data_IF_463433439921
#
_entry.id   IF_463433439921
#
_cell.length_a   1.000
_cell.length_b   1.000
_cell.length_c   1.000
_cell.angle_alpha   90.00
_cell.angle_beta   90.00
_cell.angle_gamma   90.00
#
_symmetry.space_group_name_H-M   'P 1'
#
loop_
_entity.id
_entity.type
_entity.pdbx_description
1 polymer ?
#
# COMPACT_ATOMS: atom_id res chain seq x y z
N UNK A 1 -28.32 28.59 36.83
CA UNK A 1 -28.60 27.76 35.24
C UNK A 1 -27.17 28.74 34.36
N UNK A 2 -26.21 27.70 34.34
CA UNK A 2 -25.17 28.14 33.89
C UNK A 2 -24.19 27.07 33.12
N UNK A 3 -24.51 27.40 31.51
CA UNK A 3 -24.18 26.21 30.51
C UNK A 3 -23.32 24.73 30.67
N UNK A 4 -24.06 23.71 30.07
CA UNK A 4 -23.78 22.70 29.49
C UNK A 4 -23.42 23.17 28.21
N UNK A 5 -21.86 21.80 27.89
CA UNK A 5 -21.76 21.43 26.97
C UNK A 5 -21.66 22.25 25.44
N UNK A 6 -20.50 22.82 25.25
CA UNK A 6 -20.27 22.81 24.12
C UNK A 6 -18.78 22.03 23.52
N UNK A 7 -17.79 21.50 24.45
CA UNK A 7 -16.58 20.80 23.85
C UNK A 7 -16.69 19.62 23.00
N UNK A 8 -17.71 18.93 23.06
CA UNK A 8 -17.45 17.09 22.89
C UNK A 8 -18.12 16.61 21.75
N UNK A 9 -18.82 17.61 20.77
CA UNK A 9 -19.13 17.94 19.34
C UNK A 9 -17.51 17.49 18.21
N UNK A 10 -16.55 18.08 18.75
CA UNK A 10 -15.68 18.47 17.80
C UNK A 10 -14.79 17.26 17.64
N UNK A 11 -14.77 15.70 18.30
CA UNK A 11 -14.02 14.95 18.11
C UNK A 11 -14.07 14.27 17.24
N UNK A 12 -14.90 14.22 16.42
CA UNK A 12 -15.29 12.97 15.53
C UNK A 12 -15.32 13.32 13.81
N UNK A 13 -14.28 14.60 13.92
CA UNK A 13 -13.96 14.65 12.35
C UNK A 13 -12.67 13.99 11.84
N UNK A 14 -12.19 13.18 12.56
CA UNK A 14 -10.85 12.66 12.14
C UNK A 14 -10.93 11.42 11.67
N UNK A 15 -12.11 10.29 11.59
CA UNK A 15 -12.37 9.12 11.45
C UNK A 15 -12.67 8.67 9.49
N UNK A 16 -11.76 9.85 8.58
CA UNK A 16 -12.24 9.71 7.73
C UNK A 16 -11.17 9.90 6.57
N UNK A 17 -9.94 9.09 6.83
CA UNK A 17 -9.00 8.78 5.54
C UNK A 17 -8.24 7.17 5.42
N UNK A 18 -9.15 6.61 6.28
CA UNK A 18 -8.80 5.57 5.24
C UNK A 18 -8.61 4.98 4.22
N UNK A 19 -8.16 5.57 2.98
CA UNK A 19 -8.65 5.09 1.89
C UNK A 19 -8.07 3.47 1.56
N UNK A 20 -9.69 2.58 1.56
CA UNK A 20 -9.19 1.04 1.53
C UNK A 20 -8.36 0.50 0.61
N UNK A 21 -7.94 -0.51 0.97
CA UNK A 21 -6.96 -1.26 0.83
C UNK A 21 -6.78 -1.45 -1.10
N UNK A 22 -8.48 -1.87 -1.57
CA UNK A 22 -8.84 -2.11 -3.55
C UNK A 22 -8.34 -3.45 -2.91
N UNK A 23 -8.82 -4.11 -1.98
CA UNK A 23 -8.48 -5.79 -2.00
C UNK A 23 -9.76 -5.67 -1.02
N UNK A 24 -10.49 -7.22 -1.30
CA UNK A 24 -11.45 -7.48 -0.34
C UNK A 24 -10.97 -9.09 -0.19
N UNK A 25 -11.66 -9.70 0.91
CA UNK A 25 -12.04 -11.06 1.07
C UNK A 25 -13.74 -11.20 1.96
N UNK A 26 -14.16 -11.85 1.25
CA UNK A 26 -15.54 -11.73 1.66
C UNK A 26 -15.59 -12.53 3.31
N UNK A 27 -14.74 -13.66 3.71
CA UNK A 27 -14.69 -14.35 4.78
C UNK A 27 -13.54 -13.69 5.47
N UNK A 28 -13.04 -12.33 5.29
CA UNK A 28 -11.88 -12.22 6.72
C UNK A 28 -12.38 -10.57 7.00
N UNK A 29 -11.73 -9.91 7.91
CA UNK A 29 -12.01 -8.72 8.84
C UNK A 29 -11.33 -7.64 7.71
N UNK A 30 -12.30 -6.50 7.82
CA UNK A 30 -11.64 -5.92 6.34
C UNK A 30 -10.59 -5.22 6.98
N UNK A 31 -10.05 -5.32 8.06
CA UNK A 31 -9.28 -4.49 8.80
C UNK A 31 -7.62 -5.65 8.35
N UNK A 32 -8.09 -6.33 8.25
CA UNK A 32 -6.75 -7.12 7.67
C UNK A 32 -6.19 -7.52 7.00
N UNK A 33 -7.23 -7.04 5.94
CA UNK A 33 -6.91 -6.88 4.53
C UNK A 33 -5.18 -5.60 4.35
N UNK A 34 -5.44 -4.64 5.35
CA UNK A 34 -4.37 -4.06 5.29
C UNK A 34 -3.18 -4.56 5.76
N UNK A 35 -3.30 -5.30 6.98
CA UNK A 35 -1.96 -5.72 7.31
C UNK A 35 -1.76 -7.01 6.26
N UNK A 36 -1.99 -7.57 5.37
CA UNK A 36 -1.69 -8.45 4.66
C UNK A 36 -1.28 -7.59 3.55
N UNK A 37 -1.28 -6.79 2.88
CA UNK A 37 -0.90 -5.82 2.08
C UNK A 37 0.22 -5.27 2.51
N UNK A 38 0.61 -4.94 3.54
CA UNK A 38 1.86 -4.88 4.29
C UNK A 38 3.01 -5.93 4.41
N UNK A 39 2.90 -7.02 4.03
CA UNK A 39 3.08 -8.50 4.39
C UNK A 39 3.67 -8.65 3.43
N UNK A 40 2.79 -8.55 1.79
CA UNK A 40 3.13 -9.20 0.95
C UNK A 40 3.38 -7.74 0.18
N UNK A 41 3.51 -6.67 0.42
CA UNK A 41 4.67 -5.60 -0.05
C UNK A 41 6.08 -5.47 0.48
N UNK A 42 6.30 -6.36 1.68
CA UNK A 42 7.98 -6.80 2.11
C UNK A 42 7.96 -7.96 1.74
N UNK A 43 7.09 -8.97 1.47
CA UNK A 43 8.00 -10.30 0.39
C UNK A 43 8.32 -9.69 -0.87
N UNK A 44 7.43 -9.02 -1.39
CA UNK A 44 7.89 -8.34 -2.99
C UNK A 44 8.90 -7.70 -3.40
N UNK A 45 9.43 -6.96 -2.09
CA UNK A 45 10.72 -5.96 -1.53
C UNK A 45 11.76 -7.02 -1.59
N UNK A 46 11.82 -8.15 -0.58
CA UNK A 46 12.61 -8.96 -0.27
C UNK A 46 12.79 -10.22 -1.50
N UNK A 47 11.55 -10.27 -2.46
CA UNK A 47 11.50 -11.25 -3.52
C UNK A 47 12.25 -10.19 -4.93
N UNK A 48 12.14 -9.14 -5.29
CA UNK A 48 12.85 -8.16 -5.73
C UNK A 48 14.15 -7.73 -5.60
N UNK A 49 15.10 -7.98 -4.56
CA UNK A 49 15.95 -8.18 -3.72
C UNK A 49 16.82 -6.30 -4.04
N UNK A 50 17.84 -6.03 -3.94
CA UNK A 50 18.45 -4.88 -4.02
C UNK A 50 18.95 -4.50 -5.48
N UNK A 51 18.49 -5.20 -6.57
CA UNK A 51 18.37 -4.44 -7.96
C UNK A 51 17.40 -2.97 -7.60
N UNK A 52 16.04 -2.78 -7.04
CA UNK A 52 15.91 -1.79 -7.20
C UNK A 52 16.38 -0.68 -6.46
N UNK A 53 17.59 -0.83 -5.63
CA UNK A 53 18.36 -0.19 -5.60
C UNK A 53 19.56 0.94 -6.07
N UNK A 54 18.81 1.97 -6.34
CA UNK A 54 20.04 3.40 -7.17
C UNK A 54 20.78 4.35 -6.19
N UNK A 55 22.03 3.29 -6.09
CA UNK A 55 22.88 3.54 -5.43
C UNK A 55 22.78 5.49 -5.39
N UNK A 56 22.76 6.55 -4.40
CA UNK A 56 22.52 7.53 -3.77
C UNK A 56 23.68 8.41 -4.36
N UNK A 57 23.47 9.15 -5.65
CA UNK A 57 24.33 9.91 -5.95
C UNK A 57 24.06 9.83 -7.70
N UNK A 58 23.36 8.50 -8.44
CA UNK A 58 22.93 8.57 -9.86
C UNK A 58 22.21 9.34 -10.08
N UNK A 59 22.34 10.25 -11.35
CA UNK A 59 21.83 11.17 -11.84
C UNK A 59 19.40 10.52 -11.89
N UNK A 60 19.02 10.72 -11.15
CA UNK A 60 17.75 10.46 -11.82
C UNK A 60 16.67 11.09 -12.37
N UNK A 61 16.96 11.55 -13.63
CA UNK A 61 16.70 12.41 -14.46
C UNK A 61 17.20 12.28 -15.73
N UNK A 62 18.91 11.13 -15.93
CA UNK A 62 19.50 11.71 -17.38
C UNK A 62 18.82 10.38 -18.18
N UNK A 63 18.79 9.14 -17.66
CA UNK A 63 19.28 8.18 -18.57
C UNK A 63 17.64 7.25 -18.60
N UNK A 64 17.34 7.44 -19.96
CA UNK A 64 15.83 6.57 -20.38
C UNK A 64 15.95 4.71 -19.60
N UNK A 65 17.25 4.42 -19.84
CA UNK A 65 17.23 3.10 -19.56
C UNK A 65 17.10 2.66 -17.47
N UNK A 66 17.45 3.92 -17.12
CA UNK A 66 16.86 3.59 -15.59
C UNK A 66 15.38 3.93 -15.38
N UNK A 67 14.89 5.06 -16.40
CA UNK A 67 13.07 4.60 -15.76
C UNK A 67 12.71 3.63 -16.64
N UNK A 68 13.26 3.18 -17.75
CA UNK A 68 12.88 1.90 -18.19
C UNK A 68 12.55 0.48 -17.06
N UNK A 69 13.89 0.42 -16.61
CA UNK A 69 14.14 -0.83 -15.15
C UNK A 69 13.02 -0.31 -14.48
N UNK A 70 13.31 1.06 -13.66
CA UNK A 70 12.37 1.46 -12.41
C UNK A 70 10.92 0.99 -12.79
N UNK A 71 10.39 1.07 -14.28
CA UNK A 71 8.98 1.16 -14.69
C UNK A 71 8.43 -0.67 -14.60
N UNK A 72 9.51 -1.29 -15.28
CA UNK A 72 9.33 -2.71 -14.87
C UNK A 72 9.60 -3.36 -13.54
N UNK A 73 10.55 -2.87 -12.38
CA UNK A 73 10.41 -3.55 -11.49
C UNK A 73 9.30 -2.90 -11.03
N UNK A 74 8.66 -1.71 -10.99
CA UNK A 74 7.22 -1.29 -10.32
C UNK A 74 6.56 -2.66 -10.94
N UNK A 75 6.52 -2.64 -12.02
CA UNK A 75 5.31 -3.97 -12.67
C UNK A 75 5.29 -5.49 -12.10
N UNK A 76 6.84 -5.86 -11.97
CA UNK A 76 7.09 -6.69 -11.57
C UNK A 76 6.35 -6.61 -10.20
N UNK A 77 7.14 -5.51 -9.47
CA UNK A 77 6.49 -5.47 -7.46
C UNK A 77 5.04 -5.93 -7.49
N UNK A 78 4.35 -4.58 -8.51
CA UNK A 78 2.52 -5.36 -8.38
C UNK A 78 2.39 -6.38 -8.44
N UNK A 79 3.02 -7.30 -9.50
CA UNK A 79 2.50 -8.68 -9.74
C UNK A 79 2.78 -9.33 -8.58
N UNK A 80 3.79 -9.58 -8.04
CA UNK A 80 3.95 -10.23 -6.82
C UNK A 80 3.27 -9.83 -5.81
N UNK A 81 3.04 -8.57 -5.22
CA UNK A 81 1.75 -7.96 -4.42
C UNK A 81 0.44 -9.00 -4.47
N UNK A 82 -0.06 -8.40 -6.02
CA UNK A 82 -1.20 -8.99 -6.55
C UNK A 82 -1.30 -10.82 -6.55
N UNK A 83 -0.26 -11.50 -7.17
CA UNK A 83 0.07 -13.21 -6.89
C UNK A 83 -0.16 -13.54 -4.95
N UNK A 84 0.28 -12.22 -3.95
CA UNK A 84 0.55 -12.70 -2.57
C UNK A 84 -1.10 -12.12 -2.11
N UNK A 85 -1.20 -11.36 -2.50
CA UNK A 85 -2.99 -11.17 -1.87
C UNK A 85 -4.06 -11.83 -2.55
N UNK A 86 -3.85 -12.66 -4.12
CA UNK A 86 -4.47 -13.95 -4.30
C UNK A 86 -4.57 -15.07 -3.66
N UNK A 87 -3.34 -15.35 -3.24
CA UNK A 87 -3.30 -16.69 -2.69
C UNK A 87 -3.85 -16.62 -0.84
N UNK A 88 -3.46 -15.63 -0.34
CA UNK A 88 -4.41 -15.12 0.71
C UNK A 88 -5.89 -15.27 0.53
N UNK A 89 -6.62 -15.67 -0.75
CA UNK A 89 -8.06 -14.99 -0.89
C UNK A 89 -8.52 -14.12 -1.02
N UNK A 90 -7.55 -13.12 -1.01
CA UNK A 90 -8.45 -11.84 -1.93
C UNK A 90 -8.56 -11.16 -3.15
N UNK A 91 -9.28 -10.55 -3.89
CA UNK A 91 -9.55 -9.79 -5.22
C UNK A 91 -9.70 -8.77 -5.31
N UNK A 92 -8.78 -7.94 -6.18
CA UNK A 92 -9.08 -6.80 -6.05
C UNK A 92 -10.52 -6.22 -6.56
N UNK A 93 -10.53 -5.02 -5.84
CA UNK A 93 -11.98 -4.32 -5.87
C UNK A 93 -11.92 -2.94 -6.61
N UNK A 94 -12.17 -2.64 -8.29
CA UNK A 94 -11.80 -1.32 -8.92
C UNK A 94 -12.33 -0.01 -8.23
#
# INVERSE_FOLDING_TARGET
MRHLFPAALSLFLLAGCAAGTGWVNPLLPKEQAATDLRDCRRSADDALGPSAYVPAGEDRTGNPMTLVDRTDNARRHEALVASCMASKGYRRVK
#
